data_IF_036831216069
#
_entry.id   IF_036831216069
#
_cell.length_a   1.000
_cell.length_b   1.000
_cell.length_c   1.000
_cell.angle_alpha   90.00
_cell.angle_beta   90.00
_cell.angle_gamma   90.00
#
_symmetry.space_group_name_H-M   'P 1'
#
loop_
_entity.id
_entity.type
_entity.pdbx_description
1 polymer ?
#
# COMPACT_ATOMS: atom_id res chain seq x y z
N UNK A 1 58.23 -28.15 -18.66
CA UNK A 1 57.35 -26.91 -18.78
C UNK A 1 57.12 -27.03 -19.99
N UNK A 2 55.56 -26.60 -20.16
CA UNK A 2 54.27 -27.21 -21.34
C UNK A 2 53.25 -27.89 -20.58
N UNK A 3 52.34 -27.29 -20.54
CA UNK A 3 50.80 -27.47 -21.64
C UNK A 3 50.18 -29.15 -21.17
N UNK A 4 49.00 -28.97 -20.79
CA UNK A 4 47.68 -28.11 -20.59
C UNK A 4 46.43 -29.05 -20.76
N UNK A 5 45.47 -28.79 -20.08
CA UNK A 5 44.04 -28.82 -19.31
C UNK A 5 43.03 -28.51 -20.69
N UNK A 6 42.45 -28.97 -21.18
CA UNK A 6 41.05 -29.08 -21.88
C UNK A 6 39.96 -29.33 -20.40
N UNK A 7 39.15 -28.15 -20.51
CA UNK A 7 37.29 -28.34 -20.58
C UNK A 7 36.93 -27.25 -20.15
N UNK A 8 36.49 -26.27 -21.20
CA UNK A 8 35.80 -25.19 -20.98
C UNK A 8 34.43 -25.49 -21.70
N UNK A 9 33.44 -25.93 -21.22
CA UNK A 9 32.02 -26.12 -21.74
C UNK A 9 31.14 -25.02 -21.25
N UNK A 10 30.71 -24.14 -22.07
CA UNK A 10 29.53 -23.22 -21.89
C UNK A 10 28.33 -23.71 -22.49
N UNK A 11 27.15 -24.22 -21.93
CA UNK A 11 26.09 -24.57 -22.35
C UNK A 11 25.38 -23.26 -22.69
N UNK A 12 24.64 -23.70 -23.56
CA UNK A 12 23.74 -22.63 -24.41
C UNK A 12 22.84 -21.72 -23.87
N UNK A 13 22.19 -20.78 -24.33
CA UNK A 13 21.20 -20.79 -24.61
C UNK A 13 20.56 -20.43 -26.20
N UNK A 14 19.21 -20.98 -26.26
CA UNK A 14 19.04 -20.92 -27.78
C UNK A 14 17.99 -19.83 -27.94
N UNK A 15 18.37 -18.65 -28.81
CA UNK A 15 17.44 -17.60 -29.25
C UNK A 15 16.18 -17.95 -30.05
N UNK A 16 15.16 -18.19 -29.48
CA UNK A 16 13.82 -17.96 -29.77
C UNK A 16 12.78 -16.71 -29.95
N UNK A 17 13.46 -15.99 -31.49
CA UNK A 17 12.77 -15.09 -31.79
C UNK A 17 11.06 -15.55 -31.91
N UNK A 18 10.13 -15.01 -31.04
CA UNK A 18 8.22 -15.25 -31.54
C UNK A 18 8.12 -13.53 -31.55
N UNK A 19 8.04 -12.78 -32.73
CA UNK A 19 7.21 -11.53 -32.57
C UNK A 19 5.94 -11.89 -33.62
N UNK A 20 4.85 -11.91 -33.13
CA UNK A 20 3.68 -11.13 -34.06
C UNK A 20 2.85 -10.06 -33.54
N UNK A 21 2.66 -9.33 -34.45
CA UNK A 21 1.19 -8.36 -34.66
C UNK A 21 0.43 -7.68 -34.09
N UNK A 22 0.47 -6.41 -34.08
CA UNK A 22 -0.19 -5.17 -33.77
C UNK A 22 -1.35 -5.67 -33.81
N UNK A 23 -2.62 -5.31 -33.34
CA UNK A 23 -4.12 -5.82 -33.50
C UNK A 23 -4.89 -4.15 -32.84
N UNK A 24 -4.63 -3.56 -33.85
CA UNK A 24 -5.17 -2.54 -33.66
C UNK A 24 -6.98 -3.07 -33.24
N UNK A 25 -7.80 -2.69 -32.11
CA UNK A 25 -9.05 -2.57 -31.61
C UNK A 25 -9.62 -0.81 -30.89
N UNK A 26 -9.61 0.14 -31.55
CA UNK A 26 -11.09 0.12 -32.36
C UNK A 26 -12.33 0.82 -31.06
N UNK A 27 -11.88 2.17 -30.94
CA UNK A 27 -12.56 3.19 -30.00
C UNK A 27 -14.02 2.96 -30.60
N UNK A 28 -14.99 2.70 -29.92
CA UNK A 28 -16.47 2.95 -29.96
C UNK A 28 -17.06 4.28 -29.83
N UNK A 29 -17.89 4.75 -30.86
CA UNK A 29 -18.53 5.99 -30.72
C UNK A 29 -19.36 6.00 -29.64
N UNK A 30 -19.04 7.45 -28.97
CA UNK A 30 -20.36 8.16 -28.20
C UNK A 30 -22.07 7.80 -28.55
N UNK A 31 -22.64 7.03 -28.19
CA UNK A 31 -24.42 7.41 -28.66
C UNK A 31 -25.22 8.56 -27.65
N UNK A 32 -25.53 9.58 -28.54
CA UNK A 32 -26.71 10.62 -28.64
C UNK A 32 -27.69 9.80 -28.06
N UNK A 33 -28.35 10.08 -26.67
CA UNK A 33 -29.71 9.54 -26.35
C UNK A 33 -30.44 10.84 -26.14
N UNK A 34 -31.33 11.37 -26.90
CA UNK A 34 -32.25 12.11 -26.34
C UNK A 34 -33.75 11.38 -26.28
N UNK A 35 -34.13 11.64 -25.21
CA UNK A 35 -35.66 11.58 -24.67
C UNK A 35 -35.90 11.29 -23.16
N UNK A 36 -36.44 12.50 -23.15
CA UNK A 36 -38.47 11.95 -22.19
C UNK A 36 -37.81 11.46 -20.68
N UNK A 37 -38.92 12.24 -20.26
CA UNK A 37 -39.75 11.80 -19.17
C UNK A 37 -38.99 12.19 -17.78
N UNK A 38 -39.77 13.10 -16.98
CA UNK A 38 -40.05 13.79 -15.58
C UNK A 38 -41.26 12.33 -15.08
N UNK A 39 -40.84 12.00 -14.07
CA UNK A 39 -41.58 12.11 -12.43
C UNK A 39 -41.39 12.92 -11.84
N UNK A 40 -42.46 13.89 -11.25
CA UNK A 40 -42.13 14.68 -9.86
C UNK A 40 -42.34 14.16 -8.80
N UNK A 41 -40.91 13.95 -7.84
CA UNK A 41 -40.97 13.56 -6.57
C UNK A 41 -41.16 14.75 -6.05
N UNK A 42 -42.25 15.18 -4.74
CA UNK A 42 -42.44 16.02 -4.01
C UNK A 42 -41.69 15.87 -2.52
N UNK A 43 -40.63 16.66 -2.54
CA UNK A 43 -40.32 16.81 -1.42
C UNK A 43 -41.00 17.64 -0.43
N UNK A 44 -41.73 17.10 0.77
CA UNK A 44 -42.32 16.95 1.89
C UNK A 44 -40.97 18.08 2.98
N UNK A 45 -41.74 19.19 3.05
CA UNK A 45 -41.75 19.90 4.52
C UNK A 45 -39.97 20.18 4.83
N UNK A 46 -39.76 21.65 5.16
CA UNK A 46 -39.92 21.78 6.44
C UNK A 46 -39.59 23.47 6.21
N UNK A 47 -40.43 24.46 7.14
CA UNK A 47 -40.66 25.36 7.26
C UNK A 47 -39.48 25.89 7.70
N UNK A 48 -38.96 27.10 7.04
CA UNK A 48 -37.69 27.84 8.10
C UNK A 48 -38.52 28.90 8.39
N UNK A 49 -38.62 28.99 9.70
CA UNK A 49 -39.49 30.18 10.36
C UNK A 49 -38.10 31.51 11.22
N UNK A 50 -38.17 31.78 10.42
CA UNK A 50 -37.36 33.32 10.77
C UNK A 50 -37.66 34.08 12.40
N UNK A 51 -36.78 33.37 13.07
CA UNK A 51 -37.10 34.63 14.44
C UNK A 51 -35.71 34.87 15.18
N UNK A 52 -35.44 36.23 15.12
CA UNK A 52 -34.95 36.50 16.74
C UNK A 52 -33.20 35.97 16.55
N UNK A 53 -32.75 37.71 15.99
CA UNK A 53 -31.59 37.89 16.85
C UNK A 53 -30.97 38.00 18.35
N UNK A 54 -30.60 37.37 19.42
CA UNK A 54 -30.41 38.02 20.66
C UNK A 54 -29.44 38.84 20.73
N UNK A 55 -30.11 40.09 21.23
CA UNK A 55 -29.69 41.22 21.66
C UNK A 55 -28.63 41.07 22.51
N UNK A 56 -27.42 42.05 22.28
CA UNK A 56 -26.06 41.94 22.87
C UNK A 56 -26.34 43.09 24.27
N UNK A 57 -26.57 41.72 25.19
CA UNK A 57 -26.82 42.32 26.73
C UNK A 57 -24.98 42.79 27.00
N UNK A 58 -24.60 44.06 27.28
CA UNK A 58 -23.54 44.62 28.11
C UNK A 58 -23.91 44.32 29.76
N UNK A 59 -22.65 43.28 29.70
CA UNK A 59 -22.61 42.80 31.41
C UNK A 59 -20.93 43.96 31.77
N UNK A 60 -21.41 44.41 32.89
CA UNK A 60 -20.16 44.88 33.20
C UNK A 60 -19.41 43.68 34.07
N UNK A 61 -17.71 44.10 34.50
CA UNK A 61 -16.50 43.54 34.37
C UNK A 61 -16.40 42.85 36.15
N UNK A 62 -16.64 41.75 36.04
CA UNK A 62 -15.94 40.99 37.41
C UNK A 62 -14.98 40.71 37.16
N UNK A 63 -14.46 41.20 38.59
CA UNK A 63 -12.62 40.63 38.83
C UNK A 63 -12.69 39.68 38.98
N UNK A 64 -11.68 38.69 39.00
CA UNK A 64 -10.65 38.27 39.81
C UNK A 64 -11.40 36.80 40.36
N UNK A 65 -10.78 35.67 39.38
CA UNK A 65 -10.41 34.46 40.07
C UNK A 65 -9.15 33.49 39.03
N UNK A 66 -7.83 33.18 39.50
CA UNK A 66 -7.02 32.86 39.25
C UNK A 66 -7.42 31.48 39.02
N UNK A 67 -7.52 30.95 37.91
CA UNK A 67 -7.90 29.12 37.75
C UNK A 67 -6.79 28.85 36.68
N UNK A 68 -5.99 28.39 37.20
CA UNK A 68 -4.66 27.38 36.83
C UNK A 68 -4.52 27.18 35.14
N UNK A 69 -2.93 27.73 34.77
CA UNK A 69 -2.98 26.86 33.25
C UNK A 69 -3.12 25.55 33.32
N UNK A 70 -3.85 25.47 32.40
CA UNK A 70 -3.52 24.19 31.47
C UNK A 70 -2.47 23.84 30.61
N UNK A 71 -1.39 23.53 31.19
CA UNK A 71 -0.57 22.87 30.71
C UNK A 71 -1.51 22.53 29.31
N UNK A 72 -1.40 22.93 27.78
CA UNK A 72 -1.20 22.81 26.80
C UNK A 72 0.34 21.44 26.68
N UNK A 73 0.04 20.24 26.54
CA UNK A 73 0.84 19.38 26.47
C UNK A 73 1.36 19.31 24.76
N UNK A 74 2.28 20.08 25.16
CA UNK A 74 3.15 20.13 23.33
C UNK A 74 3.08 18.37 23.28
N UNK A 75 2.30 18.20 21.81
CA UNK A 75 2.65 16.53 21.47
C UNK A 75 4.03 16.69 20.78
N UNK A 76 4.86 15.22 21.57
CA UNK A 76 5.96 15.25 21.05
C UNK A 76 6.66 15.68 20.10
N UNK A 77 7.39 17.03 19.71
CA UNK A 77 7.62 16.65 18.37
C UNK A 77 8.64 15.66 17.85
N UNK A 78 7.92 15.33 17.15
CA UNK A 78 8.78 13.94 16.00
C UNK A 78 10.11 14.33 15.36
N UNK A 79 10.76 13.79 15.94
CA UNK A 79 12.08 14.19 15.70
C UNK A 79 12.85 14.46 14.16
N UNK A 80 12.58 15.53 13.84
CA UNK A 80 12.68 16.13 12.49
C UNK A 80 13.71 15.87 11.86
N UNK A 81 13.78 14.37 11.40
CA UNK A 81 14.86 14.18 10.43
C UNK A 81 14.58 15.20 8.70
N UNK A 82 16.16 16.02 9.17
CA UNK A 82 15.54 16.83 7.86
C UNK A 82 15.20 16.79 6.41
N UNK A 83 14.04 16.95 6.28
CA UNK A 83 13.47 16.21 5.00
C UNK A 83 14.48 16.13 3.27
N UNK A 84 14.83 15.10 2.41
CA UNK A 84 15.66 15.17 1.87
C UNK A 84 15.92 16.29 0.48
N UNK A 85 16.56 16.42 0.35
CA UNK A 85 16.69 17.67 -0.23
C UNK A 85 16.01 17.84 -1.95
N UNK A 86 16.06 16.69 -2.32
CA UNK A 86 15.93 15.89 -3.89
C UNK A 86 14.44 15.11 -3.86
N UNK A 87 13.67 15.18 -4.70
CA UNK A 87 12.54 14.45 -4.75
C UNK A 87 13.02 13.04 -4.80
N UNK A 88 14.31 12.64 -5.79
CA UNK A 88 14.71 11.27 -5.94
C UNK A 88 14.95 10.73 -4.53
N UNK A 89 15.63 11.68 -3.96
CA UNK A 89 16.16 11.18 -2.52
C UNK A 89 14.76 10.21 -1.50
N UNK A 90 13.99 11.91 -1.57
CA UNK A 90 12.19 11.81 -0.84
C UNK A 90 11.75 10.01 -1.15
N UNK A 91 11.46 9.75 -3.02
CA UNK A 91 11.16 8.69 -3.51
C UNK A 91 11.65 7.63 -2.90
N UNK A 92 13.28 7.05 -2.93
CA UNK A 92 13.76 6.50 -2.77
C UNK A 92 13.44 6.36 -0.87
N UNK A 93 13.47 7.15 -0.33
CA UNK A 93 13.03 6.96 1.21
C UNK A 93 12.03 6.56 1.67
N UNK A 94 10.89 7.05 0.67
CA UNK A 94 9.44 6.37 0.88
C UNK A 94 9.75 4.95 0.11
N UNK A 95 10.08 4.48 -0.37
CA UNK A 95 10.50 3.02 -1.04
C UNK A 95 10.67 2.01 0.06
N UNK A 96 12.03 2.79 0.87
CA UNK A 96 12.95 1.75 2.26
C UNK A 96 11.56 1.86 2.84
N UNK A 97 10.96 2.36 3.04
CA UNK A 97 10.21 2.90 4.31
C UNK A 97 9.07 1.80 4.05
N UNK A 98 8.43 1.56 2.81
CA UNK A 98 7.24 0.72 2.50
C UNK A 98 7.86 -1.01 2.83
N UNK A 99 9.02 -1.15 2.25
CA UNK A 99 9.64 -1.94 1.71
C UNK A 99 10.02 -2.47 3.92
N UNK A 100 10.24 -1.62 4.58
CA UNK A 100 10.42 -2.46 5.75
C UNK A 100 9.07 -2.47 6.76
N UNK A 101 8.09 -1.42 6.49
CA UNK A 101 6.61 -1.80 6.95
C UNK A 101 6.74 -2.62 6.54
N UNK A 102 6.25 -3.47 5.26
CA UNK A 102 6.20 -4.60 4.74
C UNK A 102 6.46 -5.89 5.48
N UNK A 103 7.80 -5.61 5.06
CA UNK A 103 8.62 -6.99 5.92
C UNK A 103 8.43 -7.55 7.59
N UNK A 104 8.28 -6.22 7.97
CA UNK A 104 7.77 -5.86 9.85
C UNK A 104 5.92 -6.87 9.55
N UNK A 105 5.44 -6.91 8.65
CA UNK A 105 3.98 -7.15 8.95
C UNK A 105 3.52 -6.29 9.27
N UNK A 106 3.77 -4.53 9.11
CA UNK A 106 3.07 -3.42 9.52
C UNK A 106 2.15 -2.89 8.23
N UNK A 107 0.87 -2.73 8.69
CA UNK A 107 -0.22 -1.85 7.74
C UNK A 107 0.23 -0.66 7.81
N UNK A 108 0.94 0.15 6.45
CA UNK A 108 1.33 0.99 6.20
C UNK A 108 0.32 1.84 5.25
N UNK A 109 0.00 2.71 5.39
CA UNK A 109 -0.76 4.07 4.10
C UNK A 109 0.09 4.80 3.27
N UNK A 110 -0.57 4.74 1.94
CA UNK A 110 0.65 5.53 1.16
C UNK A 110 0.40 7.15 1.24
N UNK A 111 -0.66 7.62 2.07
CA UNK A 111 -0.47 9.02 2.83
C UNK A 111 0.51 8.82 4.11
N UNK A 112 0.34 8.14 4.99
CA UNK A 112 1.59 8.19 5.71
C UNK A 112 2.92 8.52 5.66
N UNK A 113 3.45 7.44 4.53
CA UNK A 113 4.51 7.97 4.07
C UNK A 113 4.70 9.18 3.21
N UNK A 114 3.29 9.86 2.48
CA UNK A 114 3.61 10.78 1.71
C UNK A 114 3.88 12.07 2.45
N UNK A 115 3.23 11.98 3.62
CA UNK A 115 2.85 13.20 4.53
C UNK A 115 4.61 12.94 5.41
N UNK A 116 5.03 12.40 5.67
CA UNK A 116 6.67 12.45 6.05
C UNK A 116 7.76 12.36 5.43
N UNK A 117 7.61 12.76 4.15
CA UNK A 117 8.03 13.54 2.96
C UNK A 117 7.43 14.81 2.02
N UNK A 118 6.54 15.36 2.93
CA UNK A 118 6.65 16.62 2.41
C UNK A 118 5.58 16.46 1.13
N UNK A 119 4.92 15.55 0.98
CA UNK A 119 4.26 15.09 -0.66
C UNK A 119 2.57 15.12 0.04
N UNK A 120 1.79 14.98 -0.93
CA UNK A 120 0.48 14.81 -1.38
C UNK A 120 0.60 13.11 -1.18
N UNK A 121 -0.18 12.65 -0.87
CA UNK A 121 -0.45 11.42 -1.71
C UNK A 121 -0.87 11.02 -2.86
N UNK A 122 -1.24 11.91 -3.93
CA UNK A 122 -1.47 11.91 -5.33
C UNK A 122 -0.24 11.87 -5.85
N UNK A 123 0.25 13.21 -5.24
CA UNK A 123 1.64 13.61 -6.15
C UNK A 123 2.72 12.43 -5.79
N UNK A 124 3.20 11.96 -4.96
CA UNK A 124 3.96 10.90 -4.61
C UNK A 124 3.62 9.45 -5.30
N UNK A 125 2.08 8.84 -5.50
CA UNK A 125 1.61 8.28 -5.83
C UNK A 125 2.30 7.95 -7.54
N UNK A 126 2.03 9.07 -7.87
CA UNK A 126 2.26 9.58 -9.15
C UNK A 126 4.31 9.14 -9.76
N UNK A 127 4.96 10.21 -8.92
CA UNK A 127 6.15 10.26 -8.56
C UNK A 127 7.22 8.48 -8.50
N UNK A 128 6.40 8.16 -7.62
CA UNK A 128 6.88 6.71 -7.27
C UNK A 128 6.42 5.62 -8.31
N UNK A 129 5.46 5.57 -9.06
CA UNK A 129 5.25 5.02 -10.62
C UNK A 129 6.05 5.25 -11.44
N UNK A 130 6.38 6.63 -11.64
CA UNK A 130 7.43 7.02 -13.01
C UNK A 130 8.58 6.38 -12.16
N UNK A 131 9.08 6.56 -11.21
CA UNK A 131 10.71 6.40 -10.70
C UNK A 131 10.13 4.41 -10.68
N UNK A 132 9.59 3.88 -10.23
CA UNK A 132 9.73 2.52 -9.82
C UNK A 132 8.52 1.54 -10.78
N UNK A 133 8.07 2.17 -11.86
CA UNK A 133 7.22 1.07 -12.52
C UNK A 133 5.46 0.72 -11.67
N UNK A 134 5.81 0.56 -10.40
CA UNK A 134 4.68 0.60 -10.03
C UNK A 134 4.00 1.64 -9.33
N UNK A 135 2.73 1.25 -8.46
CA UNK A 135 2.20 1.86 -7.37
C UNK A 135 2.49 1.48 -6.32
N UNK A 136 2.83 2.55 -5.11
CA UNK A 136 3.16 2.49 -3.87
C UNK A 136 2.38 1.04 -3.07
N UNK A 137 1.31 1.38 -3.32
CA UNK A 137 -0.01 -0.37 -2.45
C UNK A 137 0.50 -1.30 -3.49
N UNK A 138 1.05 -0.95 -4.72
CA UNK A 138 1.03 -2.54 -5.33
C UNK A 138 2.28 -2.64 -4.88
N UNK A 139 3.43 -2.32 -4.47
CA UNK A 139 4.84 -2.47 -4.49
C UNK A 139 5.19 -2.77 -2.57
N UNK A 140 3.97 -2.29 -1.91
CA UNK A 140 3.87 -2.73 -0.81
C UNK A 140 3.31 -4.56 -0.62
N UNK A 141 2.39 -4.92 -1.52
CA UNK A 141 1.71 -6.09 -1.46
C UNK A 141 3.11 -7.01 -2.03
N UNK A 142 3.44 -6.75 -3.39
CA UNK A 142 5.10 -7.39 -3.76
C UNK A 142 5.64 -7.76 -3.13
N UNK A 143 6.29 -6.97 -2.03
CA UNK A 143 7.01 -6.88 -0.76
C UNK A 143 6.60 -7.89 0.05
N UNK A 144 5.52 -7.79 1.03
CA UNK A 144 4.44 -8.46 1.48
C UNK A 144 4.95 -9.89 0.69
N UNK A 145 4.49 -10.29 -0.36
CA UNK A 145 4.62 -11.90 -1.27
C UNK A 145 5.49 -12.38 -1.17
N UNK A 146 7.04 -11.46 -1.35
CA UNK A 146 8.41 -12.06 -1.70
C UNK A 146 8.68 -12.35 -0.30
N UNK A 147 8.31 -11.70 1.01
CA UNK A 147 8.77 -11.85 2.15
C UNK A 147 8.14 -13.03 2.63
N UNK A 148 6.66 -13.34 2.25
CA UNK A 148 5.70 -14.62 2.73
C UNK A 148 6.57 -16.06 1.88
N UNK A 149 6.82 -15.61 0.68
CA UNK A 149 7.55 -17.14 -0.11
C UNK A 149 8.80 -17.36 0.84
N UNK A 150 9.29 -16.08 0.82
CA UNK A 150 10.95 -16.54 1.91
C UNK A 150 10.80 -17.34 2.87
N UNK A 151 10.02 -17.02 3.92
CA UNK A 151 9.40 -17.69 5.21
C UNK A 151 9.23 -18.90 4.97
N UNK A 152 8.22 -18.93 3.57
CA UNK A 152 7.41 -20.53 3.61
C UNK A 152 8.55 -21.40 3.23
N UNK A 153 9.65 -20.85 2.48
CA UNK A 153 10.94 -21.42 1.77
C UNK A 153 11.47 -22.03 2.98
N UNK A 154 11.67 -21.50 4.08
CA UNK A 154 12.39 -21.49 5.16
C UNK A 154 11.57 -23.10 6.26
N UNK A 155 10.29 -23.44 5.44
CA UNK A 155 9.86 -23.86 6.54
C UNK A 155 8.54 -23.91 7.11
N UNK A 156 8.24 -22.45 7.90
CA UNK A 156 7.56 -21.65 8.15
C UNK A 156 6.22 -22.63 8.24
N UNK A 157 5.17 -22.69 8.90
CA UNK A 157 4.12 -23.44 8.57
C UNK A 157 3.19 -21.74 8.27
N UNK A 158 1.64 -21.94 7.64
CA UNK A 158 1.38 -20.89 6.52
C UNK A 158 0.29 -20.10 8.23
N UNK A 159 0.29 -20.90 8.86
CA UNK A 159 -0.77 -19.84 10.55
C UNK A 159 0.58 -18.65 10.48
N UNK A 160 1.69 -19.56 10.87
CA UNK A 160 3.01 -18.30 11.80
C UNK A 160 3.45 -17.66 10.15
N UNK A 161 3.30 -17.57 9.41
CA UNK A 161 4.10 -16.67 8.24
C UNK A 161 2.53 -15.65 8.08
N UNK A 162 1.63 -16.07 7.79
CA UNK A 162 0.26 -14.88 7.95
C UNK A 162 0.60 -13.86 9.29
N UNK A 163 0.86 -14.72 10.13
CA UNK A 163 0.75 -13.52 11.04
C UNK A 163 1.96 -12.42 11.69
N UNK A 164 3.20 -13.31 10.79
CA UNK A 164 4.45 -12.41 10.73
C UNK A 164 3.89 -11.31 9.32
N UNK A 165 3.60 -11.47 8.70
CA UNK A 165 3.36 -10.84 7.25
C UNK A 165 2.36 -9.23 7.60
N UNK A 166 1.33 -9.90 8.67
CA UNK A 166 0.17 -8.84 9.43
C UNK A 166 -1.02 -9.34 8.47
N UNK A 167 -1.43 -10.69 8.90
CA UNK A 167 -2.87 -11.15 7.96
C UNK A 167 -3.04 -12.01 9.50
N UNK A 168 -4.20 -11.99 9.49
CA UNK A 168 -5.28 -12.51 10.19
C UNK A 168 -5.32 -14.10 10.11
N UNK A 169 -5.73 -14.49 9.27
CA UNK A 169 -5.99 -16.02 8.41
C UNK A 169 -4.94 -16.37 7.50
N UNK A 170 -4.37 -17.63 7.72
CA UNK A 170 -3.80 -18.05 6.25
C UNK A 170 -4.65 -17.83 5.03
N UNK A 171 -5.64 -17.80 5.09
CA UNK A 171 -6.83 -17.51 3.67
C UNK A 171 -6.48 -16.55 3.04
N UNK A 172 -5.88 -15.33 3.89
CA UNK A 172 -5.66 -13.78 3.51
C UNK A 172 -4.04 -13.98 2.78
N UNK A 173 -2.92 -14.67 2.93
CA UNK A 173 -2.14 -14.88 2.61
C UNK A 173 -1.79 -15.74 1.33
N UNK A 174 -2.58 -16.97 1.42
CA UNK A 174 -3.21 -17.59 0.01
C UNK A 174 -3.78 -16.50 -1.10
N UNK A 175 -4.25 -15.44 -0.68
CA UNK A 175 -4.99 -14.69 -1.31
C UNK A 175 -3.98 -13.40 -2.21
N UNK A 176 -3.00 -13.23 -1.18
CA UNK A 176 -2.25 -12.31 -1.48
C UNK A 176 -1.23 -12.92 -2.61
N UNK A 177 -0.92 -14.45 -1.75
CA UNK A 177 0.38 -15.34 -3.22
C UNK A 177 -0.38 -15.04 -4.81
N UNK A 178 -1.94 -15.97 -4.57
CA UNK A 178 -2.54 -16.24 -5.77
C UNK A 178 -2.17 -15.07 -6.38
N UNK A 179 -3.04 -13.73 -6.39
CA UNK A 179 -2.82 -12.40 -6.71
C UNK A 179 -1.53 -11.68 -7.57
N UNK A 180 -0.56 -12.33 -6.55
CA UNK A 180 0.60 -12.00 -7.40
C UNK A 180 1.78 -12.83 -7.69
N UNK A 181 1.08 -14.14 -8.39
CA UNK A 181 1.91 -15.06 -9.37
C UNK A 181 2.42 -16.08 -8.61
N UNK A 182 2.06 -16.20 -7.70
CA UNK A 182 3.09 -17.28 -6.85
C UNK A 182 2.01 -18.52 -6.35
N UNK A 183 2.09 -19.71 -7.44
CA UNK A 183 1.16 -20.90 -6.49
C UNK A 183 1.82 -21.01 -5.44
N UNK A 184 0.95 -21.21 -4.23
CA UNK A 184 1.34 -22.13 -2.21
C UNK A 184 1.24 -23.37 -3.13
N UNK A 185 1.82 -24.00 -2.46
CA UNK A 185 1.55 -25.56 -2.60
C UNK A 185 0.24 -25.79 -1.90
N UNK A 186 -0.50 -27.07 -2.85
CA UNK A 186 -1.76 -27.33 -1.74
C UNK A 186 -1.68 -27.50 -0.49
N UNK A 187 -2.36 -26.65 0.64
CA UNK A 187 -2.01 -26.92 1.88
C UNK A 187 -2.85 -28.28 2.14
N UNK A 188 -1.74 -29.30 2.44
CA UNK A 188 -2.42 -30.39 1.63
C UNK A 188 -1.22 -31.45 2.36
N UNK A 189 -0.09 -31.32 2.54
CA UNK A 189 0.76 -32.65 2.49
C UNK A 189 1.97 -31.65 3.33
N UNK A 190 1.95 -31.64 4.74
CA UNK A 190 3.41 -31.79 5.53
C UNK A 190 3.10 -33.38 5.93
N UNK A 191 2.95 -34.42 5.58
CA UNK A 191 2.68 -35.44 6.04
C UNK A 191 4.10 -36.31 6.83
N UNK A 192 4.58 -36.17 8.20
CA UNK A 192 4.94 -36.86 8.66
C UNK A 192 7.03 -37.16 8.16
N UNK A 193 7.85 -36.51 7.96
CA UNK A 193 9.47 -36.89 8.58
C UNK A 193 9.42 -36.82 10.02
N UNK A 194 9.13 -37.87 10.65
CA UNK A 194 9.62 -38.44 12.10
C UNK A 194 8.52 -39.54 12.59
N UNK A 195 9.02 -40.90 12.37
CA UNK A 195 9.06 -41.92 13.50
C UNK A 195 9.94 -43.01 12.52
N UNK A 196 11.06 -43.22 12.39
CA UNK A 196 12.19 -43.77 13.61
C UNK A 196 11.92 -45.29 13.72
N UNK A 197 12.15 -45.93 13.14
CA UNK A 197 12.94 -47.21 13.80
C UNK A 197 12.64 -48.27 13.47
N UNK A 198 13.19 -49.24 13.13
CA UNK A 198 13.46 -50.56 13.08
C UNK A 198 12.58 -51.50 12.71
#
# INVERSE_FOLDING_TARGET
MTTALPISTPIAPSSSHNTPAARALSVPAVPTAIAGGAPAVRPTSLAATRAAAPSYGVQPPRERAAATAVSRSTPPARPATPLPRSTSERLHLGRDRIRSAAEAGQRIRSYEVALDLDLSEFHFARLFRAAFGLSPHVYYDEVRAERARALLRDGLAEGEVARRIGFRRPAELRALLSKRGGALPPAGEAEASDASAE
#
